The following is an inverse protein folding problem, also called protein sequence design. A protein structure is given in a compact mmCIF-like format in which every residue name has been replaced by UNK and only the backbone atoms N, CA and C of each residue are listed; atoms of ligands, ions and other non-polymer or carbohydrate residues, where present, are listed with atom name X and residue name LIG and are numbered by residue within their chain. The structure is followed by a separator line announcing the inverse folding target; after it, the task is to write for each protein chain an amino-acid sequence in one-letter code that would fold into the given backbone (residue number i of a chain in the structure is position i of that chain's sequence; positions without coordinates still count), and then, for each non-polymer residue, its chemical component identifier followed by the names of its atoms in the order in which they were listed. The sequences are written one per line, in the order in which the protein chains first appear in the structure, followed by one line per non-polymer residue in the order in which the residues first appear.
data_IF_236751998317
#
_entry.id   IF_236751998317
#
_cell.length_a   1.000
_cell.length_b   1.000
_cell.length_c   1.000
_cell.angle_alpha   90.00
_cell.angle_beta   90.00
_cell.angle_gamma   90.00
#
_symmetry.space_group_name_H-M   'P 1'
#
loop_
_entity.id
_entity.type
_entity.pdbx_description
1 polymer ?
#
# COMPACT_ATOMS: atom_id res chain seq x y z
N UNK A 1 -40.55 -5.98 23.75
CA UNK A 1 -40.15 -4.53 24.08
C UNK A 1 -38.89 -4.89 22.13
N UNK A 2 -39.59 -3.96 21.32
CA UNK A 2 -38.48 -3.79 20.32
C UNK A 2 -37.50 -2.84 20.08
N UNK A 3 -36.34 -3.31 20.30
CA UNK A 3 -34.86 -2.17 20.46
C UNK A 3 -34.43 -1.46 18.95
N UNK A 4 -35.29 -0.94 18.63
CA UNK A 4 -34.56 0.00 17.19
C UNK A 4 -33.72 0.78 18.14
N UNK A 5 -32.47 0.37 17.17
CA UNK A 5 -31.57 1.28 17.39
C UNK A 5 -31.00 2.05 16.01
N UNK A 6 -31.49 3.53 15.92
CA UNK A 6 -31.35 4.25 14.53
C UNK A 6 -29.88 4.86 14.78
N UNK A 7 -29.53 3.98 14.05
CA UNK A 7 -28.10 4.81 13.01
C UNK A 7 -28.17 6.02 12.50
N UNK A 8 -27.50 7.03 13.07
CA UNK A 8 -27.98 8.88 13.02
C UNK A 8 -26.31 8.78 12.22
N UNK A 9 -26.41 8.68 11.32
CA UNK A 9 -25.09 8.98 10.27
C UNK A 9 -24.87 10.65 10.20
N UNK A 10 -23.88 11.17 10.95
CA UNK A 10 -23.71 12.20 10.78
C UNK A 10 -23.07 12.77 9.68
N UNK A 11 -23.96 14.40 9.34
CA UNK A 11 -23.30 14.90 8.15
C UNK A 11 -22.04 15.53 8.00
N UNK A 12 -20.93 14.97 7.04
CA UNK A 12 -19.68 15.77 6.91
C UNK A 12 -19.99 17.19 6.77
N UNK A 13 -19.70 18.23 7.26
CA UNK A 13 -19.62 19.63 7.02
C UNK A 13 -18.63 19.49 5.80
N UNK A 14 -18.65 20.67 5.13
CA UNK A 14 -17.39 20.84 3.87
C UNK A 14 -16.37 21.85 4.71
N UNK A 15 -15.00 21.06 4.35
CA UNK A 15 -13.94 22.24 4.83
C UNK A 15 -13.51 22.95 3.91
N UNK A 16 -13.74 24.24 3.96
CA UNK A 16 -13.02 25.05 2.64
C UNK A 16 -11.89 25.29 2.95
N UNK A 17 -11.28 25.34 1.74
CA UNK A 17 -9.56 25.42 1.50
C UNK A 17 -8.59 26.61 2.03
N UNK A 18 -8.06 26.19 2.60
CA UNK A 18 -7.02 26.58 3.87
C UNK A 18 -5.10 26.49 3.00
N UNK A 19 -4.67 27.42 2.41
CA UNK A 19 -3.54 27.86 2.08
C UNK A 19 -2.34 26.94 2.61
N UNK A 20 -1.47 25.89 2.63
CA UNK A 20 -0.92 25.64 3.72
C UNK A 20 0.77 26.18 3.18
N UNK A 21 1.29 27.15 4.46
CA UNK A 21 2.50 28.02 3.77
C UNK A 21 3.68 26.55 4.60
N UNK A 22 4.84 26.26 4.26
CA UNK A 22 5.56 25.76 4.82
C UNK A 22 6.47 25.96 6.13
N UNK A 23 6.65 24.76 6.95
CA UNK A 23 7.27 25.11 7.91
C UNK A 23 8.98 24.59 7.85
N UNK A 24 9.47 25.70 9.08
CA UNK A 24 10.95 26.17 8.65
C UNK A 24 11.92 25.00 9.58
N UNK A 25 12.94 24.53 8.38
CA UNK A 25 14.05 24.55 9.61
C UNK A 25 14.43 23.95 10.78
N UNK A 26 15.03 22.85 11.03
CA UNK A 26 16.33 21.97 11.73
C UNK A 26 17.12 22.67 11.95
N UNK A 27 18.08 22.92 13.02
CA UNK A 27 19.10 23.25 13.75
C UNK A 27 20.64 22.65 13.51
N UNK A 28 21.61 23.36 13.35
CA UNK A 28 23.21 22.93 13.31
C UNK A 28 23.59 23.76 14.11
N UNK A 29 24.32 23.23 15.13
CA UNK A 29 25.79 23.29 16.21
C UNK A 29 27.10 24.33 15.77
N UNK A 30 27.10 25.46 16.12
CA UNK A 30 28.57 26.08 17.05
C UNK A 30 29.88 25.45 16.17
N UNK A 31 30.05 26.48 15.26
CA UNK A 31 31.36 27.26 15.16
C UNK A 31 33.16 26.86 15.45
N UNK A 32 33.76 27.43 14.75
CA UNK A 32 35.09 28.06 14.99
C UNK A 32 36.08 28.21 13.96
N UNK A 33 36.55 29.60 14.02
CA UNK A 33 37.21 30.11 12.66
C UNK A 33 37.32 31.80 11.95
N UNK A 34 37.90 32.46 13.15
CA UNK A 34 38.30 33.58 12.71
C UNK A 34 39.33 33.75 11.68
N UNK A 35 39.05 34.91 10.39
CA UNK A 35 39.58 36.16 10.36
C UNK A 35 39.53 36.90 9.14
N UNK A 36 39.55 38.21 8.64
CA UNK A 36 38.89 38.97 7.70
C UNK A 36 39.22 39.23 6.85
N UNK A 37 38.89 40.32 6.00
CA UNK A 37 38.64 41.51 5.16
C UNK A 37 39.43 41.53 3.65
N UNK A 38 38.98 41.98 2.73
CA UNK A 38 39.37 42.85 1.74
C UNK A 38 39.92 42.31 0.49
N UNK A 39 40.01 41.90 -0.49
CA UNK A 39 40.31 43.50 -1.42
C UNK A 39 39.99 42.82 -2.89
N UNK A 40 39.67 43.55 -3.65
CA UNK A 40 39.56 43.53 -4.96
C UNK A 40 40.04 43.39 -6.30
N UNK A 41 39.70 43.18 -7.89
CA UNK A 41 39.71 43.25 -8.82
C UNK A 41 40.98 41.49 -9.07
N UNK A 42 40.58 40.76 -10.12
CA UNK A 42 40.54 41.35 -11.70
C UNK A 42 40.12 40.05 -12.60
N UNK A 43 39.59 40.40 -13.85
CA UNK A 43 39.55 39.50 -14.72
C UNK A 43 40.15 38.39 -14.48
N UNK A 44 40.09 37.04 -15.39
CA UNK A 44 41.42 35.98 -16.33
C UNK A 44 40.07 35.00 -16.27
N UNK A 45 39.77 35.08 -17.86
CA UNK A 45 39.32 34.32 -18.93
C UNK A 45 39.97 32.54 -18.39
N UNK A 46 39.37 31.47 -18.05
CA UNK A 46 39.44 30.61 -18.23
C UNK A 46 38.60 29.53 -19.09
N UNK A 47 38.87 29.16 -20.54
CA UNK A 47 37.93 28.28 -20.47
C UNK A 47 38.24 27.23 -20.38
N UNK A 48 37.36 26.25 -19.46
CA UNK A 48 37.21 25.07 -18.96
C UNK A 48 36.15 24.38 -19.61
N UNK A 49 36.70 23.18 -20.54
CA UNK A 49 36.05 22.03 -20.99
C UNK A 49 34.71 21.29 -20.39
N UNK A 50 34.17 21.64 -20.50
CA UNK A 50 32.72 20.96 -20.60
C UNK A 50 32.64 19.67 -20.34
N UNK A 51 33.30 18.86 -19.27
CA UNK A 51 33.07 17.54 -19.36
C UNK A 51 31.88 16.88 -18.59
N UNK A 52 30.65 17.19 -19.85
CA UNK A 52 29.42 16.04 -19.78
C UNK A 52 29.13 14.85 -19.12
N UNK A 53 29.69 14.65 -18.06
CA UNK A 53 29.85 13.10 -17.48
C UNK A 53 28.29 12.65 -17.66
N UNK A 54 27.68 12.20 -18.46
CA UNK A 54 26.03 11.63 -18.08
C UNK A 54 26.58 10.53 -17.01
N UNK A 55 25.79 10.37 -16.16
CA UNK A 55 25.66 9.31 -15.33
C UNK A 55 25.16 8.17 -16.15
N UNK A 56 25.43 6.70 -16.05
CA UNK A 56 24.55 5.61 -16.09
C UNK A 56 23.72 5.51 -15.90
N UNK A 57 22.49 5.87 -16.14
CA UNK A 57 20.80 5.73 -16.09
C UNK A 57 20.94 4.18 -15.29
N UNK A 58 20.80 4.14 -14.05
CA UNK A 58 20.39 3.02 -13.43
C UNK A 58 19.16 2.44 -13.73
N UNK A 59 19.76 1.11 -14.88
CA UNK A 59 18.30 0.59 -15.22
C UNK A 59 17.88 -0.62 -13.79
N UNK A 60 17.07 -0.38 -13.23
CA UNK A 60 16.62 -1.22 -12.20
C UNK A 60 16.22 -2.65 -12.13
N UNK A 61 16.87 -3.38 -11.34
CA UNK A 61 17.09 -4.86 -11.46
C UNK A 61 15.93 -5.14 -12.15
N UNK A 62 15.48 -6.24 -12.68
CA UNK A 62 13.87 -7.19 -12.94
C UNK A 62 13.89 -7.54 -11.05
N UNK A 63 12.54 -7.11 -11.10
CA UNK A 63 11.32 -7.72 -10.08
C UNK A 63 11.42 -9.19 -10.15
N UNK A 64 11.73 -9.84 -9.05
CA UNK A 64 11.38 -11.62 -9.30
C UNK A 64 9.33 -11.57 -8.98
N UNK A 65 9.07 -12.48 -10.57
CA UNK A 65 7.76 -12.37 -10.41
C UNK A 65 6.94 -12.55 -9.27
N UNK A 66 6.20 -12.53 -8.97
CA UNK A 66 5.40 -12.42 -7.85
C UNK A 66 4.56 -14.47 -7.56
N UNK A 67 4.70 -14.86 -6.34
CA UNK A 67 4.75 -15.90 -6.23
C UNK A 67 2.90 -15.88 -6.49
N UNK A 68 2.41 -17.09 -7.36
CA UNK A 68 1.36 -17.69 -7.77
C UNK A 68 0.39 -18.69 -6.19
N UNK A 69 -1.04 -18.44 -6.38
CA UNK A 69 -1.42 -16.76 -7.05
C UNK A 69 -1.27 -15.85 -6.35
N UNK A 70 -1.59 -14.83 -7.19
CA UNK A 70 -1.11 -13.29 -6.78
C UNK A 70 -1.87 -12.67 -5.69
N UNK A 71 -1.71 -13.72 -4.54
CA UNK A 71 -2.77 -13.48 -3.02
C UNK A 71 -1.46 -14.11 -2.56
N UNK A 72 -1.34 -13.16 -1.06
CA UNK A 72 -0.72 -13.64 -0.03
C UNK A 72 -0.65 -14.81 0.43
N UNK A 73 0.06 -16.29 0.59
CA UNK A 73 0.20 -17.40 0.43
C UNK A 73 -0.19 -17.81 1.75
N UNK A 74 -0.40 -17.24 2.81
CA UNK A 74 -0.26 -17.42 4.23
C UNK A 74 -1.54 -17.41 4.57
N UNK A 75 -2.13 -16.88 3.72
CA UNK A 75 -4.02 -16.42 3.63
C UNK A 75 -4.54 -18.02 4.00
N UNK A 76 -3.88 -18.77 3.37
CA UNK A 76 -4.41 -20.36 3.21
C UNK A 76 -4.36 -21.11 4.45
N UNK A 77 -3.31 -21.18 5.32
CA UNK A 77 -2.52 -21.06 6.24
C UNK A 77 -3.51 -20.80 7.23
N UNK A 78 -3.62 -19.69 7.48
CA UNK A 78 -4.93 -18.76 8.26
C UNK A 78 -6.40 -19.67 8.20
N UNK A 79 -6.88 -19.43 6.66
CA UNK A 79 -7.96 -20.42 6.60
C UNK A 79 -8.09 -22.08 6.42
N UNK A 80 -7.03 -22.62 6.41
CA UNK A 80 -6.87 -23.81 6.85
C UNK A 80 -6.64 -24.06 8.48
N UNK A 81 -6.06 -23.52 8.94
CA UNK A 81 -5.96 -23.33 10.96
C UNK A 81 -7.66 -22.82 11.28
N UNK A 82 -8.62 -23.00 10.80
CA UNK A 82 -9.86 -22.04 10.66
C UNK A 82 -9.48 -20.48 11.71
N UNK A 83 -8.71 -19.94 10.97
CA UNK A 83 -8.16 -18.37 11.88
C UNK A 83 -9.35 -17.53 11.33
N UNK A 84 -9.85 -17.12 12.57
CA UNK A 84 -10.93 -15.71 12.43
C UNK A 84 -10.59 -14.43 11.10
N UNK A 85 -8.97 -14.30 11.12
CA UNK A 85 -8.29 -13.41 10.09
C UNK A 85 -8.39 -13.65 8.43
N UNK A 86 -8.75 -15.06 8.11
CA UNK A 86 -8.25 -15.10 6.92
C UNK A 86 -9.44 -14.46 6.29
N UNK A 87 -10.77 -14.54 6.23
CA UNK A 87 -11.81 -13.86 5.24
C UNK A 87 -11.28 -12.35 5.51
N UNK A 88 -11.64 -12.00 7.06
CA UNK A 88 -11.73 -10.17 6.80
C UNK A 88 -10.02 -10.11 5.89
N UNK A 89 -9.03 -10.50 6.21
CA UNK A 89 -7.83 -9.74 5.31
C UNK A 89 -8.10 -9.87 4.19
N UNK A 90 -8.96 -11.11 3.35
CA UNK A 90 -9.34 -11.12 2.04
C UNK A 90 -10.29 -10.27 1.79
N UNK A 91 -11.21 -9.56 2.66
CA UNK A 91 -12.05 -8.65 2.34
C UNK A 91 -11.36 -7.60 2.58
N UNK A 92 -10.33 -6.80 3.34
CA UNK A 92 -9.53 -6.18 3.16
C UNK A 92 -9.00 -5.98 1.83
N UNK A 93 -8.26 -6.72 1.41
CA UNK A 93 -7.76 -6.83 0.04
C UNK A 93 -8.48 -6.39 -1.10
N UNK A 94 -10.32 -6.93 -1.36
CA UNK A 94 -10.73 -6.61 -2.32
C UNK A 94 -11.34 -5.05 -2.68
N UNK A 95 -11.33 -4.73 -0.86
CA UNK A 95 -11.62 -3.00 -0.70
C UNK A 95 -10.95 -2.40 -0.34
N UNK A 96 -9.35 -2.93 -0.45
CA UNK A 96 -8.17 -1.65 -1.08
C UNK A 96 -7.77 -1.67 -2.24
N UNK A 97 -8.01 -2.42 -3.24
CA UNK A 97 -7.55 -3.05 -4.55
C UNK A 97 -8.16 -1.68 -5.76
N UNK A 98 -7.51 -1.21 -6.48
CA UNK A 98 -8.49 -0.27 -7.57
C UNK A 98 -9.41 -1.14 -8.31
N UNK A 99 -10.43 0.20 -8.17
CA UNK A 99 -11.95 -0.50 -8.71
C UNK A 99 -12.07 -1.13 -10.36
N UNK A 100 -11.38 -1.00 -10.96
CA UNK A 100 -10.79 -1.66 -12.53
C UNK A 100 -10.80 -2.87 -11.98
N UNK A 101 -10.04 -3.74 -10.75
CA UNK A 101 -9.59 -4.90 -10.52
C UNK A 101 -11.12 -5.34 -10.05
N UNK A 102 -11.32 -5.02 -8.65
CA UNK A 102 -12.34 -5.06 -7.59
C UNK A 102 -13.89 -5.27 -8.87
N UNK A 103 -14.07 -4.78 -9.89
CA UNK A 103 -15.35 -4.55 -10.81
C UNK A 103 -14.98 -5.93 -11.05
N UNK A 104 -14.22 -6.70 -11.74
CA UNK A 104 -14.14 -7.71 -12.35
C UNK A 104 -14.20 -8.92 -11.39
N UNK A 105 -13.78 -8.80 -10.25
CA UNK A 105 -13.87 -9.77 -9.19
C UNK A 105 -15.50 -9.63 -8.50
N UNK A 106 -16.12 -8.77 -8.27
CA UNK A 106 -17.50 -7.89 -8.36
C UNK A 106 -18.59 -9.33 -9.47
N UNK A 107 -17.90 -8.40 -10.57
CA UNK A 107 -18.45 -9.49 -11.93
C UNK A 107 -18.42 -10.81 -11.71
N UNK A 108 -17.44 -11.14 -11.12
CA UNK A 108 -17.53 -13.03 -11.44
C UNK A 108 -18.46 -13.31 -10.00
N UNK A 109 -18.20 -12.71 -8.88
CA UNK A 109 -19.23 -13.29 -7.50
C UNK A 109 -20.73 -13.04 -8.31
N UNK A 110 -21.02 -11.84 -8.52
CA UNK A 110 -22.61 -11.76 -9.09
C UNK A 110 -22.88 -12.97 -10.07
N UNK A 111 -22.26 -13.41 -11.55
CA UNK A 111 -21.96 -13.78 -11.79
C UNK A 111 -22.64 -15.74 -11.78
N UNK A 112 -21.74 -16.00 -11.10
CA UNK A 112 -21.73 -16.91 -9.77
C UNK A 112 -22.49 -17.00 -8.71
N UNK A 113 -22.82 -15.99 -8.27
CA UNK A 113 -23.71 -16.16 -6.77
C UNK A 113 -22.53 -16.34 -5.83
N UNK A 114 -21.36 -15.84 -5.66
CA UNK A 114 -20.42 -16.13 -5.22
C UNK A 114 -20.44 -15.15 -3.87
N UNK A 115 -19.71 -15.93 -3.01
CA UNK A 115 -19.13 -14.62 -1.88
C UNK A 115 -17.39 -14.55 -1.72
N UNK A 116 -17.28 -13.78 -0.87
CA UNK A 116 -15.46 -13.61 -0.50
C UNK A 116 -15.64 -14.94 0.04
N UNK A 117 -15.85 -16.04 0.80
CA UNK A 117 -15.73 -17.30 1.05
C UNK A 117 -15.51 -18.30 0.39
N UNK A 118 -16.21 -17.76 -1.21
CA UNK A 118 -15.90 -18.76 -2.49
C UNK A 118 -14.92 -18.74 -2.90
N UNK A 119 -14.73 -16.81 -3.10
CA UNK A 119 -13.28 -16.28 -3.03
C UNK A 119 -11.85 -16.93 -2.56
N UNK A 120 -12.03 -16.91 -1.48
CA UNK A 120 -10.86 -17.52 -0.41
C UNK A 120 -10.51 -19.19 -0.69
N UNK A 121 -11.76 -20.04 -1.37
CA UNK A 121 -11.82 -21.69 -1.22
C UNK A 121 -10.87 -21.36 -2.42
N UNK A 122 -11.36 -21.06 -3.92
CA UNK A 122 -10.69 -20.79 -4.74
C UNK A 122 -9.40 -20.38 -4.93
N UNK A 123 -9.10 -19.39 -4.03
CA UNK A 123 -7.14 -18.94 -3.98
C UNK A 123 -6.67 -20.23 -3.48
N UNK A 124 -7.02 -20.40 -2.48
CA UNK A 124 -6.21 -21.45 -2.00
C UNK A 124 -6.41 -22.94 -2.46
N UNK A 125 -7.35 -23.70 -3.29
CA UNK A 125 -7.83 -24.21 -4.07
C UNK A 125 -6.40 -24.56 -5.11
N UNK A 126 -6.64 -23.08 -5.85
CA UNK A 126 -5.54 -22.29 -6.82
C UNK A 126 -3.90 -22.71 -6.92
N UNK A 127 -3.73 -22.26 -5.42
CA UNK A 127 -2.35 -22.60 -4.63
C UNK A 127 -1.98 -23.70 -4.98
N UNK A 128 -2.81 -24.84 -4.57
CA UNK A 128 -1.91 -26.27 -4.59
C UNK A 128 -1.57 -26.25 -5.91
N UNK A 129 -2.30 -26.00 -6.71
CA UNK A 129 -1.17 -26.08 -8.28
C UNK A 129 -0.94 -25.34 -8.78
N UNK A 130 0.29 -24.24 -8.08
CA UNK A 130 0.39 -22.92 -8.18
C UNK A 130 0.01 -22.18 -9.47
N UNK A 131 -1.05 -21.90 -9.76
CA UNK A 131 -1.97 -21.48 -10.44
C UNK A 131 -2.84 -20.07 -9.68
N UNK A 132 -2.90 -18.96 -10.76
CA UNK A 132 -4.15 -18.07 -10.45
C UNK A 132 -5.55 -18.81 -10.33
N UNK A 133 -6.36 -18.48 -9.61
CA UNK A 133 -7.92 -18.57 -9.85
C UNK A 133 -8.19 -17.75 -11.52
N UNK A 134 -9.72 -18.77 -11.60
CA UNK A 134 -10.02 -18.34 -13.28
C UNK A 134 -10.48 -16.99 -12.84
N UNK A 135 -10.53 -16.47 -12.07
CA UNK A 135 -11.34 -14.68 -11.73
C UNK A 135 -10.20 -13.67 -12.33
N UNK A 136 -9.14 -14.58 -11.91
CA UNK A 136 -7.87 -13.90 -12.42
C UNK A 136 -6.72 -13.99 -13.56
N UNK A 137 -7.86 -14.76 -14.41
CA UNK A 137 -7.09 -15.32 -15.60
C UNK A 137 -6.50 -14.32 -16.63
N UNK A 138 -6.93 -12.64 -16.80
CA UNK A 138 -7.51 -11.70 -17.25
C UNK A 138 -6.29 -10.93 -16.79
N UNK A 139 -5.18 -11.10 -15.20
CA UNK A 139 -5.12 -10.24 -14.86
C UNK A 139 -3.58 -10.02 -15.73
N UNK A 140 -2.50 -8.73 -15.33
CA UNK A 140 -1.86 -8.76 -15.76
C UNK A 140 -0.26 -8.90 -14.70
N UNK A 141 0.46 -9.02 -15.15
CA UNK A 141 1.46 -9.27 -14.05
C UNK A 141 1.78 -7.94 -13.06
N UNK A 142 1.73 -6.64 -13.42
CA UNK A 142 1.24 -5.61 -12.36
C UNK A 142 0.15 -6.00 -11.71
N UNK A 143 -1.04 -5.79 -12.15
CA UNK A 143 -2.11 -6.15 -11.27
C UNK A 143 -2.16 -7.45 -10.05
N UNK A 144 -1.23 -8.27 -11.04
CA UNK A 144 -0.95 -9.41 -10.00
C UNK A 144 -0.08 -9.21 -8.42
N UNK A 145 0.94 -8.14 -9.17
CA UNK A 145 2.03 -7.75 -7.84
C UNK A 145 1.25 -7.24 -7.08
N UNK A 146 0.33 -6.37 -7.50
CA UNK A 146 -0.41 -5.49 -6.52
C UNK A 146 -1.56 -6.16 -5.34
N UNK A 147 -2.02 -7.02 -6.43
CA UNK A 147 -2.96 -7.83 -5.18
C UNK A 147 -1.98 -8.78 -4.32
N UNK A 148 -0.75 -9.16 -4.57
CA UNK A 148 -0.09 -9.57 -4.11
C UNK A 148 0.65 -8.68 -2.47
N UNK A 149 0.88 -7.42 -2.99
CA UNK A 149 1.21 -6.41 -1.87
C UNK A 149 0.09 -6.36 -1.28
N UNK A 150 -1.22 -5.42 -1.60
CA UNK A 150 -2.29 -4.95 -0.45
C UNK A 150 -2.32 -6.51 0.10
N UNK A 151 -2.74 -7.60 -0.27
CA UNK A 151 -3.24 -8.72 0.43
C UNK A 151 -2.06 -9.04 1.74
N UNK A 152 -0.70 -9.01 1.71
CA UNK A 152 -0.11 -9.00 2.56
C UNK A 152 -0.17 -8.03 3.44
N UNK A 153 -0.38 -6.69 3.20
CA UNK A 153 -0.42 -5.46 3.86
C UNK A 153 -1.90 -5.86 4.57
N UNK A 154 -3.07 -6.41 3.48
CA UNK A 154 -4.38 -6.39 4.81
C UNK A 154 -4.21 -7.76 5.93
N UNK A 155 -3.75 -8.65 5.56
CA UNK A 155 -2.86 -9.95 6.16
C UNK A 155 -2.46 -9.33 7.60
N UNK A 156 -1.30 -8.51 7.58
CA UNK A 156 -0.59 -7.79 8.51
C UNK A 156 -1.54 -7.53 9.19
N UNK A 157 -2.18 -6.07 9.06
CA UNK A 157 -3.13 -4.94 9.57
C UNK A 157 -4.39 -6.17 10.82
N UNK A 158 -4.58 -7.52 10.13
CA UNK A 158 -5.44 -8.30 11.26
C UNK A 158 -5.12 -8.95 11.64
N UNK A 159 -3.93 -9.48 11.87
CA UNK A 159 -2.65 -10.73 12.39
C UNK A 159 -1.76 -9.89 13.34
N UNK A 160 -1.53 -8.97 12.93
CA UNK A 160 -0.46 -8.07 13.98
C UNK A 160 -1.64 -7.22 15.47
N UNK A 161 -1.04 -7.29 16.39
CA UNK A 161 -1.54 -6.45 17.78
C UNK A 161 -1.34 -5.03 17.14
N UNK A 162 -2.58 -4.27 17.35
CA UNK A 162 -1.96 -2.79 17.27
C UNK A 162 -1.71 -2.29 18.28
N UNK A 163 -0.62 -1.49 17.91
CA UNK A 163 -0.11 -1.08 19.18
C UNK A 163 -0.66 0.45 19.38
N UNK A 164 -1.56 1.05 18.84
CA UNK A 164 -2.93 1.76 19.61
C UNK A 164 -3.80 1.11 20.12
N UNK A 165 -3.67 0.35 21.08
CA UNK A 165 -4.99 -0.11 21.56
C UNK A 165 -5.36 0.96 22.60
N UNK A 166 -6.29 1.28 22.41
CA UNK A 166 -6.89 2.47 22.80
C UNK A 166 -7.50 1.97 24.52
N UNK A 167 -6.93 2.03 25.47
CA UNK A 167 -7.92 1.58 26.63
C UNK A 167 -9.13 1.84 26.81
N UNK A 168 -10.16 1.53 26.95
CA UNK A 168 -11.18 1.66 26.90
C UNK A 168 -11.40 2.39 28.44
N UNK A 169 -11.44 3.59 28.17
CA UNK A 169 -12.13 4.43 29.28
C UNK A 169 -13.57 5.20 30.02
N UNK A 170 -14.02 3.43 30.09
CA UNK A 170 -15.06 3.28 30.42
C UNK A 170 -15.59 3.30 31.75
N UNK A 171 -15.06 3.95 33.45
CA UNK A 171 -15.43 3.66 34.49
C UNK A 171 -16.43 3.79 34.57
#
# INVERSE_FOLDING_TARGET
ILLSSSLVFGNAAKVENSTNKAPETAKKPVSSGATPAEKKTTASTSTQAKQTKTSPKATAAPQPPAPLPSTDPIICDLEKNGSAFALPSLQCTLRELPENLTDNMNKYMETGKKNVSHLLKEICESMKVNKNPEFMANYTKNDNDMITDTSKLCRIRHTTKSECEIPNLIE
#
